data_IF_315134356832
#
_entry.id   IF_315134356832
#
_cell.length_a   1.000
_cell.length_b   1.000
_cell.length_c   1.000
_cell.angle_alpha   90.00
_cell.angle_beta   90.00
_cell.angle_gamma   90.00
#
_symmetry.space_group_name_H-M   'P 1'
#
loop_
_entity.id
_entity.type
_entity.pdbx_description
1 polymer ?
#
# COMPACT_ATOMS: atom_id res chain seq x y z
N UNK A 1 9.17 23.40 -1.88
CA UNK A 1 9.48 22.48 -2.09
C UNK A 1 7.97 22.60 -3.02
N UNK A 2 7.44 22.01 -4.37
CA UNK A 2 6.57 22.25 -4.57
C UNK A 2 5.77 20.81 -3.65
N UNK A 3 4.99 20.92 -3.48
CA UNK A 3 3.95 19.72 -2.46
C UNK A 3 3.04 19.14 -3.85
N UNK A 4 3.61 18.39 -4.57
CA UNK A 4 2.40 18.09 -5.35
C UNK A 4 1.32 16.96 -4.93
N UNK A 5 0.08 17.51 -4.29
CA UNK A 5 -0.65 16.76 -3.79
C UNK A 5 -2.47 17.46 -4.34
N UNK A 6 -2.95 16.08 -4.23
CA UNK A 6 -4.66 16.77 -4.46
C UNK A 6 -5.72 15.62 -3.49
N UNK A 7 -6.75 16.85 -3.59
CA UNK A 7 -7.86 16.07 -2.37
C UNK A 7 -8.72 15.29 -3.42
N UNK A 8 -8.99 13.82 -3.05
CA UNK A 8 -9.73 13.04 -4.13
C UNK A 8 -10.85 12.41 -2.95
N UNK A 9 -12.00 11.83 -3.45
CA UNK A 9 -13.33 11.09 -2.44
C UNK A 9 -12.28 9.61 -2.77
N UNK A 10 -12.97 8.74 -1.60
CA UNK A 10 -12.16 7.77 -1.97
C UNK A 10 -13.96 6.62 -2.22
N UNK A 11 -13.32 5.39 -2.95
CA UNK A 11 -13.72 4.91 -3.92
C UNK A 11 -13.17 3.32 -3.49
N UNK A 12 -14.23 2.47 -3.66
CA UNK A 12 -13.94 1.22 -3.75
C UNK A 12 -12.68 0.56 -5.09
N UNK A 13 -11.74 -0.20 -4.53
CA UNK A 13 -10.95 -0.84 -5.05
C UNK A 13 -11.95 -1.88 -6.58
N UNK A 14 -10.70 -1.74 -7.80
CA UNK A 14 -11.22 -2.78 -8.70
C UNK A 14 -10.75 -4.17 -8.08
N UNK A 15 -11.33 -5.51 -8.06
CA UNK A 15 -11.49 -6.68 -7.29
C UNK A 15 -10.28 -7.17 -7.91
N UNK A 16 -9.38 -6.55 -8.90
CA UNK A 16 -8.03 -7.42 -9.59
C UNK A 16 -6.52 -6.75 -8.83
N UNK A 17 -7.33 -5.02 -7.93
CA UNK A 17 -6.09 -5.01 -7.42
C UNK A 17 -6.49 -4.93 -5.82
N UNK A 18 -7.13 -5.79 -4.98
CA UNK A 18 -7.30 -5.99 -3.78
C UNK A 18 -6.11 -6.59 -2.87
N UNK A 19 -5.71 -6.17 -1.88
CA UNK A 19 -4.79 -6.59 -1.06
C UNK A 19 -3.04 -5.81 -2.12
N UNK A 20 -3.19 -5.15 -3.01
CA UNK A 20 -1.78 -5.42 -3.50
C UNK A 20 -1.36 -3.84 -3.25
N UNK A 21 -2.16 -2.93 -2.18
CA UNK A 21 -1.46 -1.60 -2.11
C UNK A 21 -1.93 -0.52 -3.15
N UNK A 22 -2.37 -0.54 -4.21
CA UNK A 22 -2.99 -0.04 -5.58
C UNK A 22 -3.82 0.58 -5.23
N UNK A 23 -3.23 2.38 -5.59
CA UNK A 23 -4.36 3.18 -5.96
C UNK A 23 -4.56 3.58 -7.65
N UNK A 24 -5.60 3.63 -7.49
CA UNK A 24 -6.32 3.86 -9.07
C UNK A 24 -6.50 5.86 -9.27
N UNK A 25 -6.07 6.19 -9.99
CA UNK A 25 -6.10 7.24 -10.61
C UNK A 25 -6.72 7.89 -11.46
N UNK A 26 -7.37 9.05 -11.63
CA UNK A 26 -7.38 9.56 -13.12
C UNK A 26 -6.67 10.11 -14.40
N UNK A 27 -6.50 10.58 -15.38
CA UNK A 27 -5.37 10.71 -15.69
C UNK A 27 -4.89 11.83 -15.95
N UNK A 28 -6.14 13.21 -15.33
CA UNK A 28 -6.23 14.24 -14.71
C UNK A 28 -5.37 14.55 -13.52
N UNK A 29 -5.97 13.63 -12.55
CA UNK A 29 -4.94 13.66 -11.04
C UNK A 29 -3.64 12.93 -11.08
N UNK A 30 -3.24 12.25 -12.31
CA UNK A 30 -2.16 11.84 -11.86
C UNK A 30 -1.28 12.90 -12.33
N UNK A 31 -1.55 13.66 -13.59
CA UNK A 31 -0.78 14.76 -14.36
C UNK A 31 -0.83 15.90 -13.01
N UNK A 32 -1.93 15.96 -12.13
CA UNK A 32 -1.64 17.04 -11.26
C UNK A 32 -0.80 16.94 -9.82
N UNK A 33 -0.64 16.02 -10.16
CA UNK A 33 0.15 14.74 -9.09
C UNK A 33 2.03 15.01 -9.68
N UNK A 34 1.92 15.21 -10.59
CA UNK A 34 3.28 14.69 -11.64
C UNK A 34 3.51 13.15 -11.39
N UNK A 35 2.84 12.58 -11.14
CA UNK A 35 3.18 11.14 -11.00
C UNK A 35 2.60 10.16 -11.76
N UNK A 36 3.66 9.11 -12.17
CA UNK A 36 3.16 8.16 -13.74
C UNK A 36 2.74 6.77 -13.03
N UNK A 37 2.36 6.17 -13.69
CA UNK A 37 1.71 4.67 -13.28
C UNK A 37 3.27 3.87 -12.80
N UNK A 38 3.02 3.10 -11.56
CA UNK A 38 4.11 2.58 -11.38
C UNK A 38 4.67 3.27 -9.94
N UNK A 39 4.45 4.78 -9.86
CA UNK A 39 5.06 5.46 -8.76
C UNK A 39 4.42 5.45 -7.65
N UNK A 40 5.21 5.65 -6.46
CA UNK A 40 4.86 5.34 -5.16
C UNK A 40 3.99 6.93 -4.57
N UNK A 41 3.08 7.33 -4.20
CA UNK A 41 2.19 8.40 -3.39
C UNK A 41 1.91 7.65 -1.61
N UNK A 42 1.43 8.71 -0.93
CA UNK A 42 0.80 8.93 0.12
C UNK A 42 -0.54 9.15 0.34
N UNK A 43 -1.25 8.17 0.45
CA UNK A 43 -2.60 8.28 0.99
C UNK A 43 -2.48 9.19 2.61
N UNK A 44 -2.97 10.10 2.47
CA UNK A 44 -3.18 11.09 3.82
C UNK A 44 -4.54 11.21 4.02
N UNK A 45 -5.30 9.78 5.36
CA UNK A 45 -6.22 9.99 5.66
C UNK A 45 -6.29 10.56 7.24
N UNK A 46 -6.98 9.73 8.24
CA UNK A 46 -6.63 10.15 9.99
C UNK A 46 -4.74 9.84 9.51
N UNK A 47 -4.84 9.01 9.06
CA UNK A 47 -2.70 8.30 9.16
C UNK A 47 -2.50 8.14 7.66
N UNK A 48 -1.15 7.75 7.17
CA UNK A 48 -0.57 8.10 6.21
C UNK A 48 -0.09 6.54 5.20
N UNK A 49 -0.51 6.20 4.35
CA UNK A 49 -0.43 4.64 3.74
C UNK A 49 0.07 5.08 2.04
N UNK A 50 1.71 4.45 2.27
CA UNK A 50 2.01 4.54 0.50
C UNK A 50 1.43 3.39 0.11
N UNK A 51 1.22 3.74 -1.16
CA UNK A 51 0.56 3.12 -2.51
C UNK A 51 1.14 3.30 -3.59
N UNK A 52 1.37 2.12 -4.50
CA UNK A 52 1.43 2.12 -5.67
C UNK A 52 0.68 2.92 -7.02
N UNK A 53 0.95 3.99 -7.53
CA UNK A 53 -0.24 4.69 -8.43
C UNK A 53 -0.61 3.57 -9.51
N UNK A 54 -2.04 3.94 -10.44
CA UNK A 54 -2.37 3.55 -11.73
C UNK A 54 -3.22 4.17 -11.90
N UNK A 55 -3.40 4.08 -13.76
CA UNK A 55 -4.40 4.85 -14.16
C UNK A 55 -5.94 4.05 -13.69
N UNK A 56 -7.06 4.73 -13.56
CA UNK A 56 -8.18 4.37 -13.11
C UNK A 56 -8.90 4.01 -15.10
N UNK A 57 -9.72 3.13 -14.77
CA UNK A 57 -10.80 2.64 -16.56
C UNK A 57 -10.99 4.31 -16.33
N UNK A 58 -11.13 3.91 -18.10
CA UNK A 58 -11.89 5.08 -18.72
C UNK A 58 -13.54 5.37 -17.92
N UNK A 59 -13.78 5.01 -17.88
CA UNK A 59 -15.35 4.84 -16.83
C UNK A 59 -14.98 5.41 -15.81
N UNK A 60 -14.19 6.10 -15.11
CA UNK A 60 -14.14 6.57 -14.13
C UNK A 60 -12.83 7.72 -13.78
N UNK A 61 -12.61 8.19 -14.85
CA UNK A 61 -12.07 9.42 -15.57
C UNK A 61 -12.26 10.85 -14.93
N UNK A 62 -12.04 11.53 -14.61
CA UNK A 62 -12.72 13.04 -14.26
C UNK A 62 -13.51 12.78 -13.05
N UNK A 63 -13.85 11.59 -12.20
CA UNK A 63 -14.40 11.39 -11.12
C UNK A 63 -14.18 11.93 -9.86
N UNK A 64 -13.00 12.70 -9.72
CA UNK A 64 -12.49 13.32 -8.28
C UNK A 64 -12.49 12.09 -7.63
N UNK A 65 -11.72 10.86 -7.94
CA UNK A 65 -11.85 10.03 -6.54
C UNK A 65 -10.80 8.71 -6.53
N UNK A 66 -10.56 8.53 -5.89
CA UNK A 66 -9.00 7.61 -5.61
C UNK A 66 -9.70 6.49 -5.28
N UNK A 67 -9.18 5.25 -5.84
CA UNK A 67 -10.28 3.34 -5.64
C UNK A 67 -9.28 2.91 -4.81
N UNK A 68 -9.15 2.64 -3.70
CA UNK A 68 -8.54 2.26 -2.49
C UNK A 68 -9.35 0.85 -1.83
N UNK A 69 -8.64 -0.33 -1.64
CA UNK A 69 -8.95 -1.45 -1.47
C UNK A 69 -8.80 -1.50 0.51
N UNK A 70 -9.60 -2.41 1.23
CA UNK A 70 -9.78 -2.49 2.34
C UNK A 70 -8.68 -2.26 3.44
N UNK A 71 -7.48 -2.72 2.67
CA UNK A 71 -6.66 -2.98 3.57
C UNK A 71 -5.54 -1.49 3.96
N UNK A 72 -5.78 -0.66 2.75
CA UNK A 72 -4.99 0.48 2.10
C UNK A 72 -6.14 1.66 3.13
N UNK A 73 -7.20 1.48 3.17
CA UNK A 73 -8.40 2.35 3.65
C UNK A 73 -8.15 1.93 5.38
N UNK A 74 -8.00 0.51 6.03
CA UNK A 74 -7.81 0.21 7.29
C UNK A 74 -6.50 1.22 7.33
N UNK A 75 -5.66 0.99 6.76
CA UNK A 75 -3.93 1.94 7.62
C UNK A 75 -4.18 3.59 7.59
N UNK A 76 -5.56 3.78 6.47
CA UNK A 76 -5.46 5.54 6.48
C UNK A 76 -6.38 5.94 7.50
N UNK A 77 -7.58 5.36 7.83
CA UNK A 77 -8.40 5.25 8.36
C UNK A 77 -9.55 6.07 7.39
N UNK A 78 -9.61 5.46 6.46
CA UNK A 78 -10.45 6.50 5.62
C UNK A 78 -12.07 5.19 5.31
N UNK A 79 -12.97 5.70 4.96
CA UNK A 79 -13.74 5.05 4.76
C UNK A 79 -14.23 5.14 3.35
N UNK A 80 -15.05 4.48 2.38
CA UNK A 80 -15.78 4.76 1.03
C UNK A 80 -16.53 6.05 1.22
N UNK A 81 -16.09 7.01 0.52
CA UNK A 81 -17.17 8.59 0.38
C UNK A 81 -16.47 9.64 0.95
N UNK A 82 -15.06 9.10 1.98
CA UNK A 82 -14.18 9.81 3.05
C UNK A 82 -13.07 10.72 1.93
N UNK A 83 -13.11 11.97 2.08
CA UNK A 83 -11.69 13.13 1.69
C UNK A 83 -10.69 12.33 1.60
N UNK A 84 -10.02 12.49 1.26
CA UNK A 84 -8.53 12.35 1.51
C UNK A 84 -7.23 12.98 0.68
N UNK A 85 -6.31 13.48 1.20
CA UNK A 85 -4.89 13.92 0.18
C UNK A 85 -4.42 12.55 -0.22
N UNK A 86 -4.47 12.42 -1.88
CA UNK A 86 -3.13 12.32 -2.50
C UNK A 86 -1.52 12.79 -2.44
N UNK A 87 -0.85 12.79 -1.67
CA UNK A 87 0.59 13.27 -1.91
C UNK A 87 1.59 12.26 -2.81
N UNK A 88 2.39 12.98 -4.01
CA UNK A 88 3.44 12.24 -4.77
C UNK A 88 4.44 12.55 -3.88
N UNK A 89 5.29 11.71 -3.43
CA UNK A 89 6.77 11.10 -3.09
C UNK A 89 7.64 11.89 -3.77
N UNK A 90 7.84 13.17 -3.80
CA UNK A 90 8.91 14.13 -4.67
C UNK A 90 9.81 13.11 -4.60
N UNK A 91 10.41 12.49 -6.13
CA UNK A 91 11.63 12.03 -6.22
C UNK A 91 12.85 13.22 -7.00
N UNK A 92 12.22 14.04 -7.08
CA UNK A 92 13.04 15.70 -7.75
C UNK A 92 14.48 15.91 -6.89
N UNK A 93 14.35 14.95 -5.81
CA UNK A 93 16.21 15.35 -5.22
C UNK A 93 16.99 14.03 -5.38
N UNK A 94 16.83 13.40 -6.30
CA UNK A 94 17.03 11.96 -6.41
C UNK A 94 17.65 11.04 -5.46
N UNK A 95 16.77 10.98 -4.34
CA UNK A 95 16.27 10.30 -3.57
C UNK A 95 15.60 9.82 -4.11
N UNK A 96 15.85 8.15 -4.38
CA UNK A 96 15.07 7.08 -3.88
C UNK A 96 14.47 6.95 -2.89
N UNK A 97 13.26 6.10 -3.09
CA UNK A 97 12.54 5.14 -1.86
C UNK A 97 13.52 3.99 -0.95
N UNK A 98 13.93 3.77 -0.36
CA UNK A 98 14.84 2.72 0.10
C UNK A 98 14.33 1.57 -0.02
N UNK A 99 15.06 0.76 -0.50
CA UNK A 99 14.63 -0.77 -0.20
C UNK A 99 14.79 -1.03 1.28
N UNK A 100 13.34 -1.86 2.06
CA UNK A 100 13.56 -2.24 3.25
C UNK A 100 14.69 -3.64 3.61
N UNK A 101 15.81 -3.37 4.13
CA UNK A 101 16.48 -4.17 4.82
C UNK A 101 15.93 -4.97 5.49
N UNK A 102 15.02 -4.89 6.30
CA UNK A 102 14.44 -5.33 7.41
C UNK A 102 13.03 -5.26 7.38
N UNK A 103 11.93 -6.13 7.87
CA UNK A 103 10.75 -5.97 7.87
C UNK A 103 10.41 -6.84 9.22
N UNK A 104 9.59 -6.48 10.57
CA UNK A 104 9.34 -7.23 11.13
C UNK A 104 7.83 -7.27 11.21
N UNK A 105 6.88 -8.31 11.54
CA UNK A 105 5.43 -8.14 11.23
C UNK A 105 4.85 -8.94 12.45
N UNK A 106 3.74 -8.53 12.48
CA UNK A 106 2.85 -9.05 14.08
C UNK A 106 1.23 -9.58 13.44
N UNK A 107 0.78 -10.62 14.16
CA UNK A 107 -0.58 -10.52 13.58
C UNK A 107 -1.52 -9.44 13.81
N UNK A 108 -2.15 -9.09 13.12
CA UNK A 108 -3.40 -8.08 13.27
C UNK A 108 -4.80 -9.11 13.98
N UNK A 109 -4.64 -7.83 14.94
CA UNK A 109 -5.67 -8.01 15.90
C UNK A 109 -5.70 -9.59 16.44
N UNK A 110 -5.14 -9.84 16.53
CA UNK A 110 -4.32 -11.07 17.41
C UNK A 110 -5.35 -13.06 17.01
N UNK A 111 -4.88 -12.70 15.27
CA UNK A 111 -5.07 -13.49 14.46
C UNK A 111 -4.18 -14.32 14.51
N UNK A 112 -3.96 -15.81 15.04
CA UNK A 112 -3.35 -16.24 14.13
C UNK A 112 -3.16 -17.78 13.38
N UNK A 113 -2.03 -17.96 12.64
CA UNK A 113 -2.28 -18.72 11.51
C UNK A 113 -0.85 -19.56 11.15
N UNK A 114 -1.09 -20.80 11.08
CA UNK A 114 0.20 -21.57 10.60
C UNK A 114 0.27 -21.60 9.28
N UNK A 115 0.94 -20.90 8.91
CA UNK A 115 2.00 -20.98 7.38
C UNK A 115 2.96 -21.95 7.07
N UNK A 116 2.92 -22.96 8.24
CA UNK A 116 4.03 -23.77 7.76
C UNK A 116 5.54 -23.22 7.70
N UNK A 117 6.60 -24.51 6.67
CA UNK A 117 7.70 -23.74 7.35
C UNK A 117 8.29 -22.75 6.27
N UNK A 118 7.30 -22.41 4.73
CA UNK A 118 7.69 -21.61 3.86
C UNK A 118 6.83 -20.01 4.19
N UNK A 119 6.22 -19.74 5.55
CA UNK A 119 5.59 -18.53 5.47
C UNK A 119 6.23 -17.42 4.80
N UNK A 120 7.17 -17.10 5.31
CA UNK A 120 8.30 -15.91 4.75
C UNK A 120 8.65 -16.08 3.31
N UNK A 121 8.46 -17.02 2.72
CA UNK A 121 8.79 -17.53 1.05
C UNK A 121 7.17 -16.82 0.17
N UNK A 122 6.42 -17.36 0.97
CA UNK A 122 4.84 -16.92 0.34
C UNK A 122 4.97 -15.41 0.34
N UNK A 123 4.77 -15.02 1.34
CA UNK A 123 5.21 -13.31 1.86
C UNK A 123 5.85 -12.92 1.04
N UNK A 124 7.22 -13.02 0.79
CA UNK A 124 7.75 -12.52 -0.18
C UNK A 124 7.50 -12.58 -1.50
N UNK A 125 6.68 -13.29 -1.90
CA UNK A 125 6.10 -13.73 -3.55
C UNK A 125 5.28 -12.28 -3.54
N UNK A 126 4.53 -12.12 -2.46
CA UNK A 126 3.20 -11.33 -2.63
C UNK A 126 3.51 -10.13 -2.96
N UNK A 127 4.41 -9.54 -2.08
CA UNK A 127 4.96 -8.47 -1.43
C UNK A 127 5.70 -7.99 -1.96
N UNK A 128 6.96 -8.53 -3.04
CA UNK A 128 7.89 -7.34 -3.08
C UNK A 128 7.35 -6.64 -3.91
N UNK A 129 8.32 -5.31 -4.26
CA UNK A 129 7.73 -4.09 -4.57
C UNK A 129 6.78 -3.40 -4.40
N UNK A 130 6.58 -3.80 -2.81
CA UNK A 130 5.40 -3.16 -2.29
C UNK A 130 6.11 -1.84 -1.36
N UNK A 131 5.59 -0.55 -1.13
CA UNK A 131 5.80 0.48 -0.46
C UNK A 131 5.02 0.01 0.93
N UNK A 132 5.77 0.34 1.64
CA UNK A 132 5.42 -0.03 3.12
C UNK A 132 5.97 0.92 4.32
N UNK A 133 5.11 1.14 5.63
CA UNK A 133 5.94 1.62 6.97
C UNK A 133 5.47 0.88 7.72
N UNK A 134 5.80 1.57 8.94
CA UNK A 134 5.63 0.57 10.20
C UNK A 134 4.45 1.29 10.23
N UNK A 135 3.65 0.47 11.05
CA UNK A 135 1.73 -0.20 11.36
C UNK A 135 0.76 0.27 9.90
N UNK A 136 1.57 -0.16 8.85
CA UNK A 136 0.52 -0.58 7.54
C UNK A 136 0.32 -2.45 7.75
N UNK A 137 -1.06 -2.76 7.45
CA UNK A 137 -1.20 -4.03 7.85
C UNK A 137 -1.75 -4.58 6.20
N UNK A 138 -0.95 -5.38 5.96
CA UNK A 138 -1.04 -6.15 4.65
C UNK A 138 -1.49 -7.58 4.67
N UNK A 139 -2.02 -7.87 3.75
CA UNK A 139 -2.80 -8.86 3.74
C UNK A 139 -1.95 -10.17 3.00
N UNK A 140 -1.85 -11.24 3.11
CA UNK A 140 -1.51 -12.54 2.90
C UNK A 140 -2.13 -13.34 1.99
N UNK A 141 -2.52 -13.12 0.64
CA UNK A 141 -3.59 -14.12 0.40
C UNK A 141 -3.60 -15.76 0.21
N UNK A 142 -3.96 -16.42 1.02
CA UNK A 142 -4.09 -17.97 0.70
C UNK A 142 -4.92 -18.74 -0.39
N UNK A 143 -5.40 -18.53 -0.80
CA UNK A 143 -6.82 -19.02 -1.78
C UNK A 143 -6.88 -17.74 -2.60
N UNK A 144 -6.84 -17.75 -4.17
CA UNK A 144 -7.30 -16.98 -5.32
C UNK A 144 -8.95 -17.34 -5.41
N UNK A 145 -8.97 -18.27 -5.63
CA UNK A 145 -10.48 -18.67 -5.94
C UNK A 145 -11.60 -18.35 -4.54
N UNK A 146 -11.14 -18.19 -3.35
CA UNK A 146 -12.07 -18.07 -1.74
C UNK A 146 -11.74 -16.82 -1.96
N UNK A 147 -10.94 -16.22 -1.85
CA UNK A 147 -10.17 -14.59 -1.56
C UNK A 147 -10.07 -14.57 0.43
N UNK A 148 -9.26 -15.95 1.02
CA UNK A 148 -9.04 -15.78 2.15
C UNK A 148 -7.75 -15.08 1.90
N UNK A 149 -7.56 -13.63 2.94
CA UNK A 149 -6.52 -13.05 3.28
C UNK A 149 -6.05 -13.33 4.81
N UNK A 150 -4.77 -13.14 5.38
CA UNK A 150 -4.57 -13.59 6.46
C UNK A 150 -3.78 -12.18 6.87
N UNK A 151 -4.28 -10.80 7.42
CA UNK A 151 -3.59 -9.43 7.77
C UNK A 151 -2.63 -9.69 8.66
N UNK A 152 -1.37 -8.96 8.39
CA UNK A 152 -0.26 -9.09 9.25
C UNK A 152 -0.30 -7.02 9.41
N UNK A 153 0.51 -6.86 10.54
CA UNK A 153 0.93 -5.62 10.58
C UNK A 153 2.28 -5.73 10.92
N UNK A 154 2.84 -4.62 9.87
CA UNK A 154 4.12 -4.01 9.93
C UNK A 154 4.50 -3.34 11.23
N UNK A 155 5.02 -4.40 12.37
CA UNK A 155 5.39 -3.91 13.75
C UNK A 155 7.21 -2.80 13.65
N UNK A 156 7.62 -3.08 12.41
CA UNK A 156 8.78 -2.62 12.53
C UNK A 156 9.50 -2.41 10.74
N UNK A 157 10.32 -1.82 10.07
CA UNK A 157 10.84 -1.49 8.83
C UNK A 157 12.08 -0.82 9.44
N UNK A 158 13.26 -1.55 8.80
CA UNK A 158 14.63 -0.99 8.53
C UNK A 158 15.26 -0.83 7.26
N UNK A 159 15.24 0.68 6.91
CA UNK A 159 15.50 1.83 7.33
C UNK A 159 13.80 2.09 8.07
N UNK A 160 13.85 2.96 8.67
CA UNK A 160 12.62 3.41 9.61
C UNK A 160 12.14 4.55 8.24
N UNK A 161 10.72 4.48 8.78
CA UNK A 161 9.93 5.59 7.50
C UNK A 161 9.26 4.72 6.47
N UNK A 162 9.58 5.34 5.05
CA UNK A 162 9.01 4.42 4.10
C UNK A 162 9.77 3.65 3.50
N UNK A 163 9.81 2.68 3.21
CA UNK A 163 10.89 1.83 2.58
C UNK A 163 9.65 0.70 1.46
N UNK A 164 10.63 0.03 0.48
CA UNK A 164 10.17 -0.80 -0.64
C UNK A 164 10.29 -1.70 -0.50
N UNK A 165 10.07 -2.59 -0.18
CA UNK A 165 10.00 -4.82 0.09
C UNK A 165 10.84 -5.04 -1.20
N UNK A 166 11.82 -5.32 -1.02
CA UNK A 166 12.79 -6.06 -2.59
C UNK A 166 12.71 -7.27 -1.97
N UNK A 167 13.73 -8.25 -2.86
CA UNK A 167 14.28 -9.71 -2.62
C UNK A 167 14.86 -9.72 -1.49
N UNK A 168 16.00 -8.98 -1.46
CA UNK A 168 16.66 -9.18 -0.24
C UNK A 168 16.27 -8.94 0.89
N UNK A 169 14.99 -8.33 1.28
CA UNK A 169 14.69 -7.77 2.52
C UNK A 169 14.43 -8.86 3.72
N UNK A 170 15.02 -8.41 5.48
CA UNK A 170 14.95 -9.80 5.52
C UNK A 170 13.56 -9.71 6.14
N UNK A 171 12.73 -10.53 5.97
CA UNK A 171 10.84 -10.63 6.55
C UNK A 171 10.69 -11.95 8.03
N UNK A 172 10.56 -11.27 9.48
CA UNK A 172 10.49 -11.65 10.22
C UNK A 172 9.35 -11.75 11.06
N UNK A 173 8.55 -12.95 11.00
CA UNK A 173 7.10 -12.97 12.08
C UNK A 173 7.01 -13.03 13.48
N UNK A 174 7.07 -12.46 14.37
CA UNK A 174 7.05 -12.80 15.78
C UNK A 174 6.04 -13.56 16.03
N UNK A 175 6.66 -14.75 16.63
CA UNK A 175 5.17 -15.93 17.57
C UNK A 175 5.51 -15.34 18.55
N UNK A 176 4.10 -15.91 18.70
CA UNK A 176 4.11 -15.09 20.72
C UNK A 176 4.97 -16.50 21.42
#
# INVERSE_FOLDING_TARGET
MIDYEKELIVAEAYDDDFGRGIARLSPDALSELDASPGDICLIVGDWECPVVVYRADRKDWNSGKVFLDEFTRVNTQAEVGADVTVKAVATDVGESIPDAEKIVLNWYRGLEFDFGSNAVEMIKRQWVKRPVSKGNVLPVMLDVDEGDYIPLVIADVEPDGLSVIGDPTDIRINTA
#
